data_IF_300097543757
#
_entry.id   IF_300097543757
#
_cell.length_a   1.000
_cell.length_b   1.000
_cell.length_c   1.000
_cell.angle_alpha   90.00
_cell.angle_beta   90.00
_cell.angle_gamma   90.00
#
_symmetry.space_group_name_H-M   'P 1'
#
loop_
_entity.id
_entity.type
_entity.pdbx_description
1 polymer ?
#
# COMPACT_ATOMS: atom_id res chain seq x y z
N UNK A 1 -50.42 -1.82 -7.09
CA UNK A 1 -50.01 -2.08 -7.80
C UNK A 1 -48.54 -1.77 -8.38
N UNK A 2 -47.58 -1.94 -8.33
CA UNK A 2 -46.06 -1.63 -8.33
C UNK A 2 -46.02 -1.11 -10.12
N UNK A 3 -45.65 0.17 -10.12
CA UNK A 3 -45.32 0.60 -11.61
C UNK A 3 -44.16 0.14 -11.92
N UNK A 4 -43.66 -0.06 -13.32
CA UNK A 4 -42.60 -0.56 -14.06
C UNK A 4 -41.79 0.60 -13.54
N UNK A 5 -41.64 1.97 -13.70
CA UNK A 5 -40.94 3.22 -12.67
C UNK A 5 -39.97 2.68 -11.57
N UNK A 6 -41.20 1.88 -10.68
CA UNK A 6 -40.58 1.75 -9.09
C UNK A 6 -39.68 0.07 -8.96
N UNK A 7 -40.20 -0.80 -10.06
CA UNK A 7 -39.06 -1.77 -10.38
C UNK A 7 -37.60 -1.37 -11.11
N UNK A 8 -37.74 -0.56 -11.75
CA UNK A 8 -36.35 0.32 -12.53
C UNK A 8 -35.60 0.93 -11.34
N UNK A 9 -36.11 1.78 -10.42
CA UNK A 9 -35.46 2.32 -9.36
C UNK A 9 -34.60 1.58 -8.37
N UNK A 10 -35.58 0.23 -7.98
CA UNK A 10 -34.92 -0.31 -7.00
C UNK A 10 -34.18 -1.58 -7.94
N UNK A 11 -34.54 -1.96 -9.08
CA UNK A 11 -32.91 -2.48 -10.02
C UNK A 11 -31.83 -1.93 -9.91
N UNK A 12 -32.49 -0.20 -10.19
CA UNK A 12 -30.68 0.58 -10.06
C UNK A 12 -30.25 0.54 -8.55
N UNK A 13 -30.71 0.67 -7.66
CA UNK A 13 -30.21 0.49 -6.48
C UNK A 13 -29.69 -0.50 -5.82
N UNK A 14 -30.08 -1.32 -5.70
CA UNK A 14 -29.35 -2.86 -5.97
C UNK A 14 -28.05 -3.15 -6.08
N UNK A 15 -27.90 -2.63 -8.26
CA UNK A 15 -27.14 -2.72 -9.13
C UNK A 15 -25.94 -1.62 -7.89
N UNK A 16 -26.23 -0.69 -7.70
CA UNK A 16 -25.29 0.53 -7.37
C UNK A 16 -24.26 0.19 -5.39
N UNK A 17 -25.37 -1.14 -4.42
CA UNK A 17 -24.86 -1.23 -3.58
C UNK A 17 -24.07 -3.12 -3.77
N UNK A 18 -24.58 -3.47 -4.76
CA UNK A 18 -23.73 -5.04 -5.29
C UNK A 18 -21.83 -4.17 -5.77
N UNK A 19 -21.74 -2.95 -6.27
CA UNK A 19 -20.35 -2.47 -6.99
C UNK A 19 -19.07 -2.07 -5.80
N UNK A 20 -19.74 -2.29 -4.53
CA UNK A 20 -18.66 -1.37 -4.21
C UNK A 20 -17.32 -2.35 -3.18
N UNK A 21 -16.99 -3.57 -3.89
CA UNK A 21 -16.30 -4.63 -2.69
C UNK A 21 -14.66 -4.75 -3.75
N UNK A 22 -13.78 -3.85 -4.32
CA UNK A 22 -12.62 -3.33 -5.34
C UNK A 22 -11.97 -4.14 -3.71
N UNK A 23 -11.77 -5.29 -2.89
CA UNK A 23 -10.35 -4.91 -2.20
C UNK A 23 -9.28 -4.56 -2.87
N UNK A 24 -8.61 -3.56 -2.77
CA UNK A 24 -6.98 -2.93 -3.08
C UNK A 24 -6.08 -3.79 -2.24
N UNK A 25 -5.31 -4.63 -3.34
CA UNK A 25 -4.05 -5.05 -2.85
C UNK A 25 -3.08 -4.53 -2.50
N UNK A 26 -2.86 -4.97 -1.08
CA UNK A 26 -1.57 -3.96 -0.54
C UNK A 26 -0.48 -4.55 -1.20
N UNK A 27 0.24 -3.10 -1.85
CA UNK A 27 1.78 -3.68 -3.38
C UNK A 27 2.85 -3.05 -2.40
N UNK A 28 3.99 -3.29 -2.06
CA UNK A 28 4.89 -2.94 -2.07
C UNK A 28 6.52 -2.79 -3.21
N UNK A 29 6.77 -1.63 -3.04
CA UNK A 29 7.81 -1.75 -4.07
C UNK A 29 9.20 -1.18 -3.43
N UNK A 30 9.95 -1.56 -3.51
CA UNK A 30 12.02 -1.38 -3.18
C UNK A 30 12.18 -0.33 -3.70
N UNK A 31 12.20 1.04 -3.71
CA UNK A 31 13.29 1.92 -4.38
C UNK A 31 14.47 2.16 -4.06
N UNK A 32 15.50 2.37 -5.06
CA UNK A 32 16.78 3.15 -4.21
C UNK A 32 16.87 4.37 -4.16
N UNK A 33 17.80 4.90 -3.52
CA UNK A 33 17.81 6.07 -3.05
C UNK A 33 18.98 6.96 -4.24
N UNK A 34 18.71 8.41 -3.94
CA UNK A 34 19.54 8.89 -4.98
C UNK A 34 20.45 9.07 -5.42
N UNK A 35 21.56 8.38 -4.42
CA UNK A 35 23.16 8.03 -4.55
C UNK A 35 22.99 6.63 -5.51
N UNK A 36 22.04 5.74 -5.77
CA UNK A 36 22.09 4.58 -6.07
C UNK A 36 22.12 3.33 -4.65
N UNK A 37 21.85 3.64 -3.73
CA UNK A 37 22.04 2.81 -2.34
C UNK A 37 20.64 2.18 -2.40
N UNK A 38 20.87 0.91 -2.06
CA UNK A 38 19.34 0.43 -1.92
C UNK A 38 19.78 -0.21 -0.17
N UNK A 39 18.77 0.17 0.59
CA UNK A 39 18.24 -0.07 1.88
C UNK A 39 17.81 -1.82 2.03
N UNK A 40 17.15 -2.27 2.89
CA UNK A 40 16.63 -2.83 3.10
C UNK A 40 15.36 -2.77 3.97
N UNK A 41 14.12 -3.53 3.69
CA UNK A 41 12.70 -3.51 4.54
C UNK A 41 12.39 -5.06 4.54
N UNK A 42 11.64 -4.92 5.68
CA UNK A 42 11.36 -6.19 5.99
C UNK A 42 9.55 -5.62 6.10
N UNK A 43 8.32 -6.44 5.57
CA UNK A 43 7.67 -6.62 5.51
C UNK A 43 6.82 -7.77 6.31
N UNK A 44 5.76 -7.53 7.04
CA UNK A 44 5.38 -8.49 8.14
C UNK A 44 3.78 -8.33 7.72
N UNK A 45 3.05 -9.52 8.13
CA UNK A 45 1.93 -9.80 7.90
C UNK A 45 1.66 -10.67 9.65
N UNK A 46 0.25 -11.24 9.79
CA UNK A 46 -0.35 -12.21 10.87
C UNK A 46 1.05 -13.52 10.86
N UNK A 47 1.12 -13.91 9.45
CA UNK A 47 1.17 -15.34 8.98
C UNK A 47 2.60 -15.28 8.54
N UNK A 48 3.49 -13.89 7.86
CA UNK A 48 4.14 -14.49 7.23
C UNK A 48 5.20 -12.77 7.06
N UNK A 49 6.32 -13.31 6.76
CA UNK A 49 7.30 -11.93 6.33
C UNK A 49 8.22 -11.95 5.77
N UNK A 50 8.50 -11.21 4.60
CA UNK A 50 9.50 -11.16 3.48
C UNK A 50 10.15 -9.92 3.75
N UNK A 51 12.19 -10.46 3.72
CA UNK A 51 12.80 -9.27 2.93
C UNK A 51 12.85 -8.83 1.84
N UNK A 52 13.05 -7.40 1.26
CA UNK A 52 13.25 -6.94 0.43
C UNK A 52 15.00 -6.13 0.46
N UNK A 53 15.70 -6.84 0.03
CA UNK A 53 16.98 -6.23 -0.33
C UNK A 53 17.30 -5.78 -1.60
N UNK A 54 16.59 -6.21 -2.70
CA UNK A 54 17.01 -5.77 -3.83
C UNK A 54 16.46 -4.45 -4.41
N UNK A 55 17.41 -3.66 -5.00
CA UNK A 55 16.19 -2.72 -5.67
C UNK A 55 15.35 -2.83 -6.82
N UNK A 56 14.43 -2.37 -7.18
CA UNK A 56 13.29 -2.56 -8.01
C UNK A 56 12.25 -3.79 -7.33
N UNK A 57 12.86 -4.45 -6.39
CA UNK A 57 11.46 -5.67 -6.03
C UNK A 57 10.76 -4.99 -5.41
N UNK A 58 9.55 -5.41 -5.88
CA UNK A 58 7.80 -5.61 -5.27
C UNK A 58 7.61 -7.05 -4.13
N UNK A 59 6.69 -6.67 -3.68
CA UNK A 59 5.54 -7.49 -2.79
C UNK A 59 4.90 -7.22 -2.86
N UNK A 60 3.90 -8.32 -3.11
CA UNK A 60 2.37 -8.37 -3.06
C UNK A 60 2.17 -9.19 -2.42
N UNK A 61 0.98 -9.23 -1.07
CA UNK A 61 0.66 -9.81 -0.47
C UNK A 61 -0.58 -10.51 -0.95
N UNK A 62 -0.61 -11.80 -1.14
CA UNK A 62 -1.42 -12.92 -1.01
C UNK A 62 -2.27 -13.87 -0.77
N UNK A 63 -3.47 -13.59 -0.21
CA UNK A 63 -4.23 -13.87 0.49
C UNK A 63 -4.46 -15.28 0.70
N UNK A 64 -4.26 -15.84 -0.93
CA UNK A 64 -4.87 -17.39 -1.01
C UNK A 64 -3.39 -18.10 -0.19
N UNK A 65 -2.00 -17.97 -0.66
CA UNK A 65 -0.93 -18.53 -0.12
C UNK A 65 -0.86 -18.29 1.74
N UNK A 66 -1.35 -17.12 2.13
CA UNK A 66 -1.09 -16.31 3.36
C UNK A 66 1.06 -15.78 3.05
N UNK A 67 0.59 -15.42 2.16
CA UNK A 67 2.25 -15.40 1.80
C UNK A 67 2.80 -13.94 0.80
N UNK A 68 4.14 -13.78 1.11
CA UNK A 68 4.06 -12.42 -0.13
C UNK A 68 4.78 -12.94 -1.47
N UNK A 69 4.72 -12.47 -2.32
CA UNK A 69 5.14 -12.76 -3.43
C UNK A 69 5.85 -11.78 -3.93
N UNK A 70 6.83 -12.10 -3.93
CA UNK A 70 7.97 -10.92 -4.73
C UNK A 70 8.09 -11.34 -6.24
N UNK A 71 8.39 -9.93 -7.21
CA UNK A 71 8.89 -10.16 -8.78
C UNK A 71 10.20 -8.78 -8.56
N UNK A 72 10.97 -8.92 -9.69
CA UNK A 72 11.52 -7.81 -9.84
C UNK A 72 10.86 -7.10 -11.13
N UNK A 73 10.47 -5.61 -10.78
CA UNK A 73 10.07 -4.44 -11.22
C UNK A 73 11.25 -3.97 -12.62
N UNK A 74 10.64 -3.30 -13.76
CA UNK A 74 11.31 -2.76 -14.36
C UNK A 74 11.37 -1.12 -13.88
N UNK A 75 12.63 -0.66 -13.66
CA UNK A 75 13.10 0.98 -13.43
C UNK A 75 12.27 1.39 -14.39
N UNK A 76 12.68 1.75 -15.29
CA UNK A 76 11.60 2.40 -16.42
C UNK A 76 9.96 2.92 -15.88
N UNK A 77 9.30 1.49 -16.31
CA UNK A 77 8.28 1.46 -15.71
C UNK A 77 7.79 1.99 -14.17
N UNK A 78 8.78 1.59 -13.56
CA UNK A 78 8.54 2.33 -12.00
C UNK A 78 9.00 3.25 -11.81
N UNK A 79 9.96 4.58 -12.50
CA UNK A 79 10.27 5.52 -12.72
C UNK A 79 8.47 6.27 -13.67
N UNK A 80 8.07 5.47 -14.71
CA UNK A 80 6.60 6.20 -15.08
C UNK A 80 5.67 6.34 -14.41
N UNK A 81 5.05 5.42 -13.29
CA UNK A 81 4.40 5.26 -12.47
C UNK A 81 3.87 6.01 -11.20
N UNK A 82 5.70 5.99 -10.82
CA UNK A 82 5.50 6.35 -8.97
C UNK A 82 7.06 7.64 -9.29
N UNK A 83 7.10 8.36 -10.35
CA UNK A 83 8.00 9.38 -10.61
C UNK A 83 7.28 10.67 -10.44
N UNK A 84 5.99 10.64 -10.54
CA UNK A 84 5.51 11.68 -10.27
C UNK A 84 4.62 12.01 -8.59
N UNK A 85 4.89 10.91 -8.65
CA UNK A 85 4.06 10.68 -7.12
C UNK A 85 4.99 10.94 -5.94
N UNK A 86 6.27 10.60 -6.10
CA UNK A 86 8.07 10.80 -5.45
C UNK A 86 7.73 12.18 -5.77
N UNK A 87 8.17 13.02 -6.67
CA UNK A 87 7.93 14.23 -7.25
C UNK A 87 7.19 15.65 -6.29
N UNK A 88 5.65 14.52 -5.65
CA UNK A 88 5.15 15.21 -4.62
C UNK A 88 6.07 15.05 -3.20
N UNK A 89 7.01 15.60 -2.88
CA UNK A 89 7.51 15.62 -1.52
C UNK A 89 6.52 16.06 -0.54
N UNK A 90 5.79 15.48 0.64
CA UNK A 90 4.95 15.38 0.99
C UNK A 90 5.29 16.37 2.40
N UNK A 91 4.63 17.55 2.26
CA UNK A 91 5.03 18.42 3.15
C UNK A 91 5.68 18.04 4.97
N UNK A 92 7.09 17.82 5.16
CA UNK A 92 7.61 16.90 6.33
C UNK A 92 6.87 17.96 7.81
N UNK A 93 6.14 17.05 8.64
CA UNK A 93 5.51 17.68 9.39
C UNK A 93 6.37 18.51 10.36
N UNK A 94 6.26 19.73 10.30
CA UNK A 94 7.30 20.73 11.02
C UNK A 94 6.80 20.43 12.78
N UNK A 95 7.66 19.78 13.35
CA UNK A 95 7.84 19.00 14.58
C UNK A 95 6.47 18.58 15.38
N UNK A 96 7.14 17.02 15.67
CA UNK A 96 6.84 16.61 17.22
C UNK A 96 5.59 16.33 18.17
N UNK A 97 4.91 16.49 17.11
CA UNK A 97 3.47 16.24 18.14
C UNK A 97 3.08 14.73 18.38
N UNK A 98 3.83 13.76 19.09
CA UNK A 98 3.77 13.06 19.36
C UNK A 98 2.84 12.99 20.36
N UNK A 99 1.80 13.27 20.59
CA UNK A 99 1.25 12.87 21.82
C UNK A 99 0.67 11.84 22.18
N UNK A 100 1.17 11.67 23.57
CA UNK A 100 1.09 10.10 24.11
C UNK A 100 -0.11 9.69 24.62
N UNK A 101 -1.49 9.71 23.28
CA UNK A 101 -2.74 8.87 23.90
C UNK A 101 -3.53 8.23 22.98
N UNK A 102 -3.53 6.91 23.29
CA UNK A 102 -4.55 6.35 22.79
C UNK A 102 -5.73 5.87 21.69
N UNK A 103 -5.72 4.58 21.14
CA UNK A 103 -6.52 3.83 20.37
C UNK A 103 -7.20 4.00 19.03
N UNK A 104 -5.44 3.86 18.20
CA UNK A 104 -5.71 3.40 16.70
C UNK A 104 -4.98 2.56 16.43
N UNK A 105 -5.08 1.18 16.08
CA UNK A 105 -4.47 0.15 15.90
C UNK A 105 -4.15 0.53 14.37
N UNK A 106 -2.90 1.44 14.09
CA UNK A 106 -2.09 1.48 13.09
C UNK A 106 -0.76 1.34 13.74
N UNK A 107 -0.29 -0.25 12.84
CA UNK A 107 1.02 -0.80 13.32
C UNK A 107 2.18 0.56 12.46
N UNK A 108 2.52 0.79 13.31
CA UNK A 108 3.85 1.63 13.38
C UNK A 108 4.82 1.12 12.77
N UNK A 109 5.18 1.64 11.13
CA UNK A 109 6.72 0.84 11.25
C UNK A 109 7.51 2.57 11.05
N UNK A 110 8.40 2.47 12.64
CA UNK A 110 9.65 2.97 13.13
C UNK A 110 10.34 2.17 13.91
N UNK A 111 11.47 1.76 13.08
CA UNK A 111 12.70 1.66 13.97
C UNK A 111 13.76 2.18 12.47
N UNK A 112 14.19 2.84 12.46
CA UNK A 112 15.76 3.42 12.15
C UNK A 112 16.70 3.47 13.08
N UNK A 113 17.33 2.33 12.70
CA UNK A 113 18.41 1.92 13.69
C UNK A 113 19.71 2.52 12.78
N UNK A 114 20.33 3.56 12.52
CA UNK A 114 21.69 4.15 12.68
C UNK A 114 22.49 3.66 14.09
N UNK A 115 22.97 2.91 14.46
CA UNK A 115 23.85 2.66 15.17
C UNK A 115 25.05 3.18 14.50
N UNK A 116 26.15 3.49 15.65
CA UNK A 116 27.36 4.11 14.96
C UNK A 116 28.70 3.68 14.67
#
# INVERSE_FOLDING_TARGET
MITIRQVLILFCIFILILGCGTKKQAKSILLPQENGETGKIVIRSDTSGIMLDKPYTEAVYHAATGGFITRQTDPEETGQIYGPLLAAEPDMPDSADLAPDSRTNIPIIQEMIRQP
#
